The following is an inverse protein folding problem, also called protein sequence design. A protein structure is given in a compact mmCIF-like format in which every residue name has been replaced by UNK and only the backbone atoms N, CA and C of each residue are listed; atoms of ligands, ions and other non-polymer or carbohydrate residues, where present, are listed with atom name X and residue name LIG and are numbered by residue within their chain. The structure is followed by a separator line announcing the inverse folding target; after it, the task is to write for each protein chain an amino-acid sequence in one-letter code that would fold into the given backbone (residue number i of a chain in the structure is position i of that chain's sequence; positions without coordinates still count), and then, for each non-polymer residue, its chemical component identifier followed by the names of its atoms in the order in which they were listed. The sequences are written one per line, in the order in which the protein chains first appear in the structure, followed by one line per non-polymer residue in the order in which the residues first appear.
data_IF_913928768578
#
_entry.id   IF_913928768578
#
_cell.length_a   1.000
_cell.length_b   1.000
_cell.length_c   1.000
_cell.angle_alpha   90.00
_cell.angle_beta   90.00
_cell.angle_gamma   90.00
#
_symmetry.space_group_name_H-M   'P 1'
#
loop_
_entity.id
_entity.type
_entity.pdbx_description
1 polymer ?
#
# COMPACT_ATOMS: atom_id res chain seq x y z
N UNK A 1 -8.73 -0.97 14.55
CA UNK A 1 -8.61 -1.07 13.31
C UNK A 1 -8.35 -2.11 12.39
N UNK A 2 -7.33 -2.45 12.67
CA UNK A 2 -6.39 -3.61 12.04
C UNK A 2 -6.86 -4.87 12.22
N UNK A 3 -7.45 -5.32 13.03
CA UNK A 3 -8.09 -6.47 13.66
C UNK A 3 -9.48 -6.70 13.12
N UNK A 4 -10.18 -5.21 13.09
CA UNK A 4 -11.06 -5.58 12.44
C UNK A 4 -11.18 -5.94 11.20
N UNK A 5 -10.31 -5.45 9.91
CA UNK A 5 -9.56 -5.70 8.51
C UNK A 5 -9.68 -7.50 8.15
N UNK A 6 -8.55 -7.70 9.47
CA UNK A 6 -8.21 -8.71 9.44
C UNK A 6 -9.96 -10.02 10.18
N UNK A 7 -10.46 -10.06 10.58
CA UNK A 7 -12.16 -10.12 10.91
C UNK A 7 -12.75 -10.16 9.45
N UNK A 8 -12.95 -9.28 9.22
CA UNK A 8 -13.66 -9.16 7.68
C UNK A 8 -12.80 -10.15 6.46
N UNK A 9 -11.28 -9.85 6.55
CA UNK A 9 -11.09 -10.79 5.35
C UNK A 9 -11.59 -12.33 5.78
N UNK A 10 -11.22 -12.45 6.68
CA UNK A 10 -11.66 -14.09 7.21
C UNK A 10 -12.87 -14.56 7.13
N UNK A 11 -14.17 -13.05 7.52
CA UNK A 11 -15.48 -13.78 6.80
C UNK A 11 -15.48 -14.20 5.31
N UNK A 12 -14.28 -13.27 4.24
CA UNK A 12 -14.19 -13.62 3.06
C UNK A 12 -13.99 -14.72 2.65
N UNK A 13 -13.39 -15.67 2.94
CA UNK A 13 -11.87 -16.37 3.01
C UNK A 13 -10.94 -16.17 2.75
N UNK A 14 -10.55 -14.62 3.01
CA UNK A 14 -9.61 -14.02 2.42
C UNK A 14 -8.19 -14.03 4.15
N UNK A 15 -6.88 -14.62 3.73
CA UNK A 15 -5.95 -14.37 5.25
C UNK A 15 -5.15 -13.49 5.12
N UNK A 16 -5.46 -12.37 6.03
CA UNK A 16 -4.25 -11.18 5.88
C UNK A 16 -3.80 -10.99 7.00
N UNK A 17 -2.32 -11.27 6.70
CA UNK A 17 -0.73 -10.89 7.84
C UNK A 17 0.07 -10.31 6.76
N UNK A 18 0.34 -9.84 8.68
CA UNK A 18 1.23 -8.66 8.67
C UNK A 18 2.66 -9.16 9.26
N UNK A 19 4.02 -9.09 8.70
CA UNK A 19 5.23 -9.34 9.03
C UNK A 19 6.07 -7.77 8.96
N UNK A 20 5.92 -7.62 10.36
CA UNK A 20 6.60 -6.43 10.82
C UNK A 20 7.67 -6.34 11.13
N UNK A 21 8.71 -5.65 10.60
CA UNK A 21 10.03 -5.81 11.78
C UNK A 21 10.65 -4.48 11.99
N UNK A 22 11.67 -4.17 12.57
CA UNK A 22 12.38 -2.73 13.66
C UNK A 22 13.64 -2.90 13.17
N UNK A 23 14.49 -2.96 12.03
CA UNK A 23 15.94 -2.80 12.12
C UNK A 23 16.56 -1.82 12.45
N UNK A 24 16.98 -1.31 13.98
CA UNK A 24 17.79 -0.06 13.52
C UNK A 24 16.98 1.31 13.49
N UNK A 25 15.67 1.05 14.41
CA UNK A 25 14.95 2.08 14.49
C UNK A 25 13.89 3.01 13.17
N UNK A 26 14.05 2.04 11.95
CA UNK A 26 13.54 1.78 10.72
C UNK A 26 12.30 0.78 11.11
N UNK A 27 11.27 1.00 10.55
CA UNK A 27 10.20 -0.56 10.69
C UNK A 27 10.11 -0.82 9.24
N UNK A 28 9.98 -2.19 8.85
CA UNK A 28 9.66 -2.77 7.85
C UNK A 28 8.56 -3.29 7.90
N UNK A 29 7.55 -3.75 7.28
CA UNK A 29 5.90 -3.87 6.77
C UNK A 29 6.31 -4.40 5.55
N UNK A 30 6.26 -5.91 5.55
CA UNK A 30 5.59 -6.85 4.77
C UNK A 30 4.11 -7.33 4.73
N UNK A 31 3.25 -7.11 4.27
CA UNK A 31 1.62 -7.25 4.31
C UNK A 31 1.29 -8.66 3.08
N UNK A 32 0.82 -9.11 3.52
CA UNK A 32 0.28 -9.73 2.68
C UNK A 32 -1.07 -10.43 2.94
N UNK A 33 -2.21 -10.72 1.62
CA UNK A 33 -3.57 -11.42 1.64
C UNK A 33 -3.41 -12.60 0.67
N UNK A 34 -3.43 -13.55 1.41
CA UNK A 34 -3.90 -14.80 0.75
C UNK A 34 -5.24 -15.22 0.74
N UNK A 35 -5.46 -16.64 -0.17
CA UNK A 35 -6.86 -16.79 -0.31
C UNK A 35 -6.46 -18.56 0.11
N UNK A 36 -7.22 -19.41 1.20
CA UNK A 36 -7.58 -20.54 1.37
C UNK A 36 -8.20 -21.28 0.80
N UNK A 37 -7.45 -21.98 0.17
CA UNK A 37 -8.13 -22.89 -1.05
C UNK A 37 -8.50 -24.23 -0.60
N UNK A 38 -9.19 -24.82 -1.34
CA UNK A 38 -9.43 -26.12 -0.83
C UNK A 38 -8.76 -27.20 -0.73
N UNK A 39 -8.44 -28.62 0.09
CA UNK A 39 -6.90 -28.69 0.47
C UNK A 39 -6.01 -28.50 1.17
N UNK A 40 -6.38 -27.22 2.01
CA UNK A 40 -5.17 -26.63 3.10
C UNK A 40 -4.06 -25.45 2.21
N UNK A 41 -4.29 -25.45 0.84
CA UNK A 41 -3.60 -24.38 0.25
C UNK A 41 -3.73 -23.27 0.38
N UNK A 42 -3.25 -22.82 0.14
CA UNK A 42 -2.95 -21.15 0.30
C UNK A 42 -2.25 -20.59 -0.87
N UNK A 43 -3.35 -19.65 -1.66
CA UNK A 43 -3.28 -18.64 -2.83
C UNK A 43 -2.66 -17.24 -2.14
N UNK A 44 -1.48 -16.84 -2.88
CA UNK A 44 -1.08 -15.55 -2.27
C UNK A 44 -1.68 -14.53 -3.55
N UNK A 45 -2.98 -13.90 -2.51
CA UNK A 45 -3.24 -12.68 -3.48
C UNK A 45 -2.63 -11.42 -4.10
N UNK A 46 -2.32 -10.98 -2.72
CA UNK A 46 -1.65 -9.47 -3.27
C UNK A 46 -0.45 -9.55 -1.54
N UNK A 47 0.48 -8.62 -2.27
CA UNK A 47 1.34 -8.31 -1.30
C UNK A 47 1.59 -6.58 -1.17
N UNK A 48 2.33 -5.98 -0.16
CA UNK A 48 2.18 -4.68 -0.05
C UNK A 48 3.97 -4.89 0.89
N UNK A 49 4.93 -3.99 0.18
CA UNK A 49 6.12 -4.06 0.82
C UNK A 49 5.98 -2.12 0.92
N UNK A 50 6.60 -1.80 2.29
CA UNK A 50 6.40 -1.01 2.97
C UNK A 50 7.82 -0.66 4.04
N UNK A 51 8.42 0.39 4.30
CA UNK A 51 9.35 0.30 5.39
C UNK A 51 8.96 2.03 5.96
N UNK A 52 8.87 2.69 7.16
CA UNK A 52 8.85 3.76 8.56
C UNK A 52 9.94 3.69 8.82
N UNK A 53 10.40 5.33 8.80
CA UNK A 53 11.48 6.09 10.18
C UNK A 53 10.21 6.96 11.05
N UNK A 54 11.04 6.99 11.95
CA UNK A 54 10.32 7.94 12.86
C UNK A 54 10.15 9.29 12.30
N UNK A 55 9.53 9.89 11.55
CA UNK A 55 8.88 11.10 11.41
C UNK A 55 6.96 11.15 10.89
N UNK A 56 6.47 11.99 10.86
CA UNK A 56 5.28 12.04 10.16
C UNK A 56 4.97 11.60 8.73
N UNK A 57 5.98 11.90 8.14
CA UNK A 57 6.07 11.48 6.81
C UNK A 57 6.84 10.42 6.57
N UNK A 58 7.10 9.59 7.19
CA UNK A 58 7.67 8.77 7.49
C UNK A 58 7.51 7.31 6.53
N UNK A 59 6.28 7.46 6.47
CA UNK A 59 6.14 6.30 5.71
C UNK A 59 6.16 5.97 4.49
N UNK A 60 6.75 5.06 3.63
CA UNK A 60 7.37 4.55 2.43
C UNK A 60 6.69 3.62 1.52
N UNK A 61 6.38 3.49 1.04
CA UNK A 61 5.30 2.49 -0.06
C UNK A 61 6.13 1.51 -0.99
N UNK A 62 7.05 0.87 -1.02
CA UNK A 62 7.90 0.30 -2.36
C UNK A 62 7.55 -0.69 -3.40
N UNK A 63 6.24 -1.80 -2.77
CA UNK A 63 5.77 -2.26 -4.20
C UNK A 63 4.36 -2.86 -3.24
N UNK A 64 3.54 -2.71 -4.19
CA UNK A 64 2.09 -3.53 -3.88
C UNK A 64 1.83 -3.88 -5.44
N UNK A 65 1.33 -5.36 -5.40
CA UNK A 65 0.98 -6.36 -6.10
C UNK A 65 -0.11 -7.43 -5.63
N UNK A 66 -0.92 -7.09 -6.79
CA UNK A 66 -1.95 -7.94 -6.61
C UNK A 66 -2.35 -8.42 -8.10
N UNK A 67 -2.85 -9.95 -7.59
CA UNK A 67 -2.92 -10.82 -8.56
C UNK A 67 -4.21 -10.18 -9.73
N UNK A 68 -4.03 -10.60 -10.94
CA UNK A 68 -5.23 -9.80 -12.22
C UNK A 68 -6.85 -10.73 -11.15
N UNK A 69 -6.66 -11.91 -10.75
CA UNK A 69 -7.36 -12.94 -10.53
C UNK A 69 -8.08 -12.62 -9.48
N UNK A 70 -7.34 -11.96 -8.21
CA UNK A 70 -7.39 -11.64 -6.82
C UNK A 70 -8.58 -11.37 -6.89
N UNK A 71 -9.49 -11.85 -5.62
CA UNK A 71 -10.84 -11.21 -4.83
C UNK A 71 -10.98 -10.35 -5.12
N UNK A 72 -12.37 -9.36 -5.37
CA UNK A 72 -12.38 -7.93 -5.41
C UNK A 72 -12.13 -7.41 -3.98
N UNK A 73 -11.61 -6.49 -4.29
CA UNK A 73 -11.43 -5.12 -3.28
C UNK A 73 -10.22 -6.04 -2.40
N UNK A 74 -9.59 -6.89 -2.64
CA UNK A 74 -8.04 -7.55 -2.34
C UNK A 74 -6.93 -6.33 -2.12
N UNK A 75 -6.76 -5.57 -3.32
CA UNK A 75 -6.03 -4.37 -3.20
C UNK A 75 -6.90 -2.88 -2.49
N UNK A 76 -7.79 -2.78 -1.86
CA UNK A 76 -8.68 -2.05 -1.05
C UNK A 76 -8.43 -2.59 0.44
N UNK A 77 -8.26 -3.81 0.76
CA UNK A 77 -8.20 -4.48 1.93
C UNK A 77 -6.52 -4.16 2.10
N UNK A 78 -5.55 -4.48 1.00
CA UNK A 78 -4.09 -4.08 1.55
C UNK A 78 -3.86 -2.51 1.71
N UNK A 79 -4.67 -1.62 1.14
CA UNK A 79 -4.54 -0.42 1.32
C UNK A 79 -4.95 0.27 2.78
N UNK A 80 -6.06 -0.42 2.85
CA UNK A 80 -6.83 0.20 4.18
C UNK A 80 -6.04 -0.84 5.36
N UNK A 81 -5.60 -1.80 5.65
CA UNK A 81 -4.82 -2.67 6.64
C UNK A 81 -3.13 -1.95 6.96
N UNK A 82 -2.43 -1.60 5.46
CA UNK A 82 -1.27 -0.67 5.25
C UNK A 82 -1.50 0.54 6.32
N UNK A 83 -2.12 1.43 6.20
CA UNK A 83 -2.66 2.87 6.90
C UNK A 83 -3.15 2.38 8.09
N UNK A 84 -3.72 1.72 8.41
CA UNK A 84 -4.11 1.06 9.45
C UNK A 84 -3.45 0.43 10.71
N UNK A 85 -2.22 -0.10 9.87
CA UNK A 85 -0.75 -0.14 10.70
C UNK A 85 0.33 0.67 10.59
N UNK A 86 0.21 2.24 9.45
CA UNK A 86 1.10 2.75 9.89
C UNK A 86 0.61 3.93 11.29
N UNK A 87 -1.08 4.00 11.22
CA UNK A 87 -1.48 4.49 12.26
C UNK A 87 -1.42 4.48 13.51
N UNK A 88 -1.64 2.98 13.70
CA UNK A 88 -1.46 2.27 14.82
C UNK A 88 -0.50 2.12 15.60
N UNK A 89 0.69 1.95 14.69
CA UNK A 89 2.19 1.21 14.77
C UNK A 89 3.41 2.38 15.14
N UNK A 90 3.19 3.29 13.98
CA UNK A 90 4.60 4.36 14.05
C UNK A 90 3.68 5.71 14.38
N UNK A 91 4.72 6.86 14.16
CA UNK A 91 4.25 7.92 14.16
C UNK A 91 3.81 8.80 13.00
N UNK A 92 3.63 7.82 11.48
CA UNK A 92 3.53 8.11 10.71
C UNK A 92 2.28 8.27 10.08
N UNK A 93 2.19 9.72 9.39
CA UNK A 93 0.90 10.20 9.33
C UNK A 93 0.33 10.36 7.84
N UNK A 94 1.69 10.86 7.10
CA UNK A 94 1.74 11.03 5.91
C UNK A 94 2.33 9.67 5.22
N UNK A 95 1.62 8.69 3.70
CA UNK A 95 2.36 7.90 3.13
C UNK A 95 3.15 8.64 1.75
N UNK A 96 3.94 7.87 1.29
CA UNK A 96 5.04 8.40 0.70
C UNK A 96 4.82 7.26 -0.72
N UNK A 97 4.83 7.30 -2.01
CA UNK A 97 5.48 6.54 -2.96
C UNK A 97 5.79 6.95 -4.49
N UNK A 98 6.56 6.17 -5.05
CA UNK A 98 7.27 6.50 -6.46
C UNK A 98 6.35 6.30 -7.40
N UNK A 99 5.49 6.38 -8.46
CA UNK A 99 5.34 6.11 -8.99
C UNK A 99 6.04 6.22 -10.64
N UNK A 100 6.31 5.40 -10.79
CA UNK A 100 7.75 4.68 -11.86
C UNK A 100 7.70 4.98 -13.37
N UNK A 101 8.71 5.73 -13.70
CA UNK A 101 8.17 5.97 -15.18
C UNK A 101 8.94 4.86 -16.04
N UNK A 102 8.25 3.93 -16.29
CA UNK A 102 8.71 2.92 -16.90
C UNK A 102 8.35 3.03 -18.89
N UNK A 103 6.67 3.06 -18.55
CA UNK A 103 6.58 3.56 -20.05
C UNK A 103 5.01 4.86 -19.60
N UNK A 104 4.92 5.97 -20.75
CA UNK A 104 4.24 6.79 -20.48
C UNK A 104 2.77 6.23 -20.32
N UNK A 105 2.45 5.69 -21.25
CA UNK A 105 0.67 5.09 -21.01
C UNK A 105 0.59 4.23 -19.52
N UNK A 106 1.59 3.88 -19.06
CA UNK A 106 1.56 3.09 -17.73
C UNK A 106 1.32 3.83 -16.87
N UNK A 107 2.58 4.91 -16.80
CA UNK A 107 2.68 5.92 -15.72
C UNK A 107 1.49 6.66 -15.40
N UNK A 108 1.32 6.79 -16.66
CA UNK A 108 -0.29 7.99 -16.47
C UNK A 108 -1.64 6.99 -15.88
N UNK A 109 -2.04 5.55 -16.15
CA UNK A 109 -2.53 4.88 -15.31
C UNK A 109 -2.39 5.11 -14.01
N UNK A 110 -1.50 4.61 -13.92
CA UNK A 110 -0.49 4.41 -12.46
C UNK A 110 -0.77 5.83 -11.39
N UNK A 111 -0.43 6.78 -12.41
CA UNK A 111 -0.85 8.12 -11.60
C UNK A 111 -2.14 8.09 -10.78
N UNK A 112 -2.96 7.90 -11.89
CA UNK A 112 -4.65 8.27 -11.96
C UNK A 112 -4.85 7.40 -11.17
N UNK A 113 -4.67 5.90 -10.80
CA UNK A 113 -4.52 4.95 -9.72
C UNK A 113 -4.64 5.99 -8.54
N UNK A 114 -3.25 6.08 -8.47
CA UNK A 114 -2.78 6.77 -6.93
C UNK A 114 -3.75 8.02 -6.62
N UNK A 115 -4.17 9.00 -7.78
CA UNK A 115 -5.08 10.24 -7.45
C UNK A 115 -6.26 9.73 -6.81
N UNK A 116 -6.55 8.19 -7.54
CA UNK A 116 -8.02 8.13 -6.70
C UNK A 116 -8.09 7.50 -5.63
N UNK A 117 -7.04 7.21 -4.73
CA UNK A 117 -6.59 6.66 -3.52
C UNK A 117 -6.34 7.43 -2.66
N UNK A 118 -6.09 8.92 -2.99
CA UNK A 118 -5.71 10.07 -2.11
C UNK A 118 -4.28 10.75 -2.02
N UNK A 119 -3.76 10.13 -3.26
CA UNK A 119 -2.02 10.44 -3.21
C UNK A 119 -2.58 11.86 -4.00
N UNK A 120 -1.65 12.72 -3.85
CA UNK A 120 -0.95 13.92 -4.64
C UNK A 120 0.23 14.03 -5.14
N UNK A 121 0.71 14.21 -6.42
CA UNK A 121 2.13 14.54 -6.76
C UNK A 121 2.74 15.74 -6.15
N UNK A 122 4.03 15.60 -5.78
CA UNK A 122 4.77 16.19 -4.91
C UNK A 122 6.06 16.88 -5.54
N UNK A 123 6.00 15.99 -6.30
CA UNK A 123 7.66 15.97 -7.18
C UNK A 123 7.29 15.26 -8.42
N UNK A 124 8.12 15.54 -9.55
CA UNK A 124 8.27 14.80 -10.65
C UNK A 124 9.47 15.03 -10.45
N UNK A 125 10.29 13.45 -9.58
CA UNK A 125 11.84 12.97 -10.05
C UNK A 125 12.18 12.84 -11.16
N UNK A 126 13.00 13.71 -11.79
CA UNK A 126 13.39 13.49 -12.79
C UNK A 126 14.72 13.77 -13.57
N UNK A 127 15.60 13.94 -14.06
CA UNK A 127 16.95 13.76 -14.53
C UNK A 127 17.86 14.90 -13.72
N UNK A 128 17.40 15.64 -12.89
CA UNK A 128 17.92 16.78 -12.48
C UNK A 128 19.32 16.40 -11.27
N UNK A 129 19.76 16.83 -10.99
CA UNK A 129 21.37 16.38 -10.06
C UNK A 129 20.58 16.80 -8.57
N UNK A 130 19.69 17.51 -8.10
CA UNK A 130 19.14 17.66 -7.34
C UNK A 130 17.88 16.34 -6.90
N UNK A 131 17.73 15.44 -7.32
CA UNK A 131 16.68 14.09 -8.21
C UNK A 131 17.81 12.77 -7.32
N UNK A 132 19.03 12.85 -7.46
CA UNK A 132 20.22 11.99 -7.02
C UNK A 132 19.88 11.43 -5.74
N UNK A 133 19.57 12.14 -4.19
CA UNK A 133 19.01 11.16 -3.45
C UNK A 133 17.94 10.13 -3.50
N UNK A 134 16.97 11.54 -3.78
CA UNK A 134 15.83 10.35 -4.43
C UNK A 134 15.77 9.17 -5.28
N UNK A 135 16.29 9.13 -6.31
CA UNK A 135 16.88 8.29 -7.20
C UNK A 135 17.71 6.86 -6.45
N UNK A 136 18.64 7.59 -5.48
CA UNK A 136 19.25 6.37 -4.58
C UNK A 136 18.41 5.47 -3.40
N UNK A 137 17.05 6.10 -3.04
CA UNK A 137 15.83 5.70 -2.10
C UNK A 137 14.93 4.96 -2.98
N UNK A 138 14.91 5.24 -4.35
CA UNK A 138 13.79 4.69 -5.01
C UNK A 138 13.89 3.85 -6.27
N UNK A 139 15.31 3.86 -6.54
CA UNK A 139 15.89 3.39 -7.84
C UNK A 139 15.59 3.83 -9.11
N UNK A 140 14.80 5.07 -9.26
CA UNK A 140 14.50 5.12 -10.63
C UNK A 140 13.56 6.65 -10.64
N UNK A 141 13.11 7.30 -12.01
CA UNK A 141 12.86 8.36 -11.94
C UNK A 141 11.10 8.17 -11.85
N UNK A 142 10.58 8.87 -12.00
CA UNK A 142 8.93 8.66 -11.88
C UNK A 142 8.15 10.05 -10.75
N UNK A 143 6.94 10.15 -10.12
CA UNK A 143 6.51 10.29 -9.72
C UNK A 143 6.20 10.16 -8.68
N UNK A 144 6.86 11.07 -7.37
CA UNK A 144 6.90 10.91 -6.17
C UNK A 144 5.68 11.63 -5.58
N UNK A 145 4.77 10.93 -5.01
CA UNK A 145 3.10 11.15 -4.37
C UNK A 145 2.96 10.93 -3.12
N UNK A 146 2.45 11.85 -2.17
CA UNK A 146 1.78 11.60 -1.30
C UNK A 146 0.38 11.55 -0.95
N UNK A 147 0.25 11.35 0.40
CA UNK A 147 -1.35 11.09 0.39
C UNK A 147 -1.28 10.86 2.46
N UNK A 148 -2.27 11.94 2.80
CA UNK A 148 -2.70 11.47 4.37
C UNK A 148 -3.18 9.71 4.63
N UNK A 149 -2.58 9.43 5.35
CA UNK A 149 -2.92 8.02 5.82
C UNK A 149 -4.35 7.69 6.42
N UNK A 150 -4.84 8.60 6.73
CA UNK A 150 -6.45 8.63 7.72
C UNK A 150 -7.34 8.80 6.25
N UNK A 151 -6.91 9.97 5.15
CA UNK A 151 -7.67 9.63 3.96
C UNK A 151 -7.70 8.78 3.05
N UNK A 152 -6.16 8.10 3.37
CA UNK A 152 -6.29 7.10 2.36
C UNK A 152 -6.88 5.31 2.71
N UNK A 153 -6.82 5.55 4.18
CA UNK A 153 -7.77 4.46 5.05
C UNK A 153 -9.44 5.03 5.09
N UNK A 154 -9.36 5.58 5.39
CA UNK A 154 -11.19 5.77 4.79
C UNK A 154 -11.78 5.44 3.60
N UNK A 155 -11.17 6.13 2.58
CA UNK A 155 -11.30 5.60 1.20
C UNK A 155 -11.15 4.22 1.14
N UNK A 156 -10.00 3.41 1.59
CA UNK A 156 -10.10 2.19 1.04
C UNK A 156 -10.84 1.77 1.76
N UNK A 157 -11.11 1.46 3.36
CA UNK A 157 -11.88 0.78 4.04
C UNK A 157 -13.49 1.46 3.47
N UNK A 158 -14.08 2.23 2.97
CA UNK A 158 -15.06 2.42 2.27
C UNK A 158 -15.56 1.06 1.19
N UNK A 159 -14.54 1.40 0.41
CA UNK A 159 -14.52 0.47 -0.76
C UNK A 159 -14.31 -0.85 -0.90
N UNK A 160 -13.46 -1.13 0.34
CA UNK A 160 -13.44 -2.72 0.97
C UNK A 160 -14.44 -2.86 1.28
N UNK A 161 -15.84 -2.18 2.43
CA UNK A 161 -16.81 -2.48 2.63
C UNK A 161 -18.15 -2.74 1.47
N UNK A 162 -17.85 -1.49 0.75
CA UNK A 162 -18.75 -1.83 -0.76
C UNK A 162 -18.69 -2.75 -2.03
N UNK A 163 -17.33 -3.53 -1.48
CA UNK A 163 -17.43 -4.64 -2.40
C UNK A 163 -17.42 -6.09 -1.72
N UNK A 164 -17.91 -5.90 -0.49
CA UNK A 164 -18.65 -7.08 0.12
C UNK A 164 -19.87 -7.74 -0.66
N UNK A 165 -19.89 -9.17 -1.28
CA UNK A 165 -20.62 -9.30 -1.50
C UNK A 165 -22.03 -8.99 -0.56
N UNK A 166 -23.50 -8.73 -1.03
CA UNK A 166 -24.60 -8.91 -0.11
C UNK A 166 -24.04 -10.14 0.35
N UNK A 167 -24.72 -10.44 1.60
CA UNK A 167 -25.02 -11.81 2.07
C UNK A 167 -26.25 -12.60 1.68
#
# INVERSE_FOLDING_TARGET
MLNDLEAQARERGLLLRLKVGRPLGLWSLRLVVAEQLPADRLQLQGEMKAWAYGATTGLQLDTMRVRPQAPAGTGDLIWAATMAWALESTPCLRARLLAIRDAEGQHRRLVRYFQQRGFTTVHEVEAAVWDLPLRMVWGGAGALMTADCAEVLQRAAQRWTAQSPAA
#
